data_IF_471566674589
#
_entry.id   IF_471566674589
#
_cell.length_a   1.000
_cell.length_b   1.000
_cell.length_c   1.000
_cell.angle_alpha   90.00
_cell.angle_beta   90.00
_cell.angle_gamma   90.00
#
_symmetry.space_group_name_H-M   'P 1'
#
loop_
_entity.id
_entity.type
_entity.pdbx_description
1 polymer ?
#
# COMPACT_ATOMS: atom_id res chain seq x y z
N UNK A 1 2.21 -11.37 0.78
CA UNK A 1 2.53 -11.00 1.82
C UNK A 1 1.25 -10.01 2.45
N UNK A 2 1.52 -8.64 1.85
CA UNK A 2 0.59 -7.84 2.50
C UNK A 2 -0.88 -7.94 2.52
N UNK A 3 -1.57 -9.10 1.19
CA UNK A 3 -2.94 -9.45 1.45
C UNK A 3 -3.48 -10.33 2.40
N UNK A 4 -2.72 -11.41 2.78
CA UNK A 4 -3.00 -11.88 3.93
C UNK A 4 -2.89 -10.97 5.37
N UNK A 5 -1.69 -10.06 5.46
CA UNK A 5 -1.59 -9.28 6.48
C UNK A 5 -3.00 -8.27 6.68
N UNK A 6 -3.15 -7.30 5.64
CA UNK A 6 -4.69 -6.88 5.83
C UNK A 6 -5.93 -7.58 6.13
N UNK A 7 -6.11 -8.87 5.51
CA UNK A 7 -6.99 -9.83 5.88
C UNK A 7 -7.09 -10.45 7.21
N UNK A 8 -6.08 -10.23 8.00
CA UNK A 8 -5.33 -11.15 9.03
C UNK A 8 -5.96 -12.65 9.54
N UNK A 9 -5.68 -13.10 7.82
CA UNK A 9 -5.15 -14.22 7.50
C UNK A 9 -4.08 -15.39 7.93
N UNK A 10 -4.76 -16.12 9.36
CA UNK A 10 -4.09 -16.46 10.44
C UNK A 10 -2.85 -17.54 9.31
N UNK A 11 -3.78 -18.16 8.80
CA UNK A 11 -3.06 -19.43 8.14
C UNK A 11 -2.18 -19.06 7.68
N UNK A 12 -2.15 -18.22 6.69
CA UNK A 12 -1.25 -17.50 5.44
C UNK A 12 0.03 -16.56 5.97
N UNK A 13 -0.02 -16.15 7.46
CA UNK A 13 0.88 -14.93 7.89
C UNK A 13 1.26 -16.02 8.81
N UNK A 14 0.94 -17.35 9.39
CA UNK A 14 2.02 -18.61 10.24
C UNK A 14 3.05 -19.20 8.82
N UNK A 15 2.16 -19.34 7.31
CA UNK A 15 3.27 -19.94 6.56
C UNK A 15 4.56 -18.63 5.64
N UNK A 16 3.74 -17.51 6.18
CA UNK A 16 4.83 -16.61 5.68
C UNK A 16 5.58 -16.08 6.85
N UNK A 17 5.90 -16.40 7.78
CA UNK A 17 5.86 -15.97 9.50
C UNK A 17 7.65 -15.65 9.54
N UNK A 18 8.32 -16.51 8.67
CA UNK A 18 9.93 -16.15 8.63
C UNK A 18 10.10 -15.08 7.51
N UNK A 19 9.70 -14.81 6.66
CA UNK A 19 9.46 -14.13 5.41
C UNK A 19 9.08 -12.76 6.34
N UNK A 20 7.79 -12.45 6.76
CA UNK A 20 7.46 -11.29 7.40
C UNK A 20 8.76 -10.92 8.77
N UNK A 21 8.97 -11.93 9.75
CA UNK A 21 10.18 -11.42 10.48
C UNK A 21 11.17 -11.13 9.53
N UNK A 22 11.42 -11.70 8.65
CA UNK A 22 13.29 -11.59 7.63
C UNK A 22 12.78 -9.96 7.29
N UNK A 23 11.84 -9.42 6.56
CA UNK A 23 11.56 -8.49 5.96
C UNK A 23 11.73 -7.61 6.97
N UNK A 24 11.00 -7.50 8.04
CA UNK A 24 11.01 -6.51 9.02
C UNK A 24 11.94 -6.31 9.82
N UNK A 25 13.13 -7.14 9.95
CA UNK A 25 14.65 -7.06 10.57
C UNK A 25 15.26 -5.97 9.37
N UNK A 26 15.05 -6.58 8.09
CA UNK A 26 15.87 -5.71 6.86
C UNK A 26 15.42 -4.21 6.82
N UNK A 27 13.95 -3.72 6.93
CA UNK A 27 13.34 -2.44 7.32
C UNK A 27 13.89 -2.16 8.41
N UNK A 28 14.02 -2.60 10.09
CA UNK A 28 14.92 -1.95 10.65
C UNK A 28 15.87 -1.30 10.53
N UNK A 29 17.44 -2.68 10.08
CA UNK A 29 18.35 -1.83 10.02
C UNK A 29 18.53 -1.03 8.85
N UNK A 30 17.77 -0.82 7.80
CA UNK A 30 17.93 -0.24 7.03
C UNK A 30 17.44 1.55 7.40
N UNK A 31 16.06 1.34 8.20
CA UNK A 31 16.13 2.36 9.06
C UNK A 31 17.05 3.10 9.93
N UNK A 32 17.85 2.24 10.58
CA UNK A 32 19.03 2.49 11.77
C UNK A 32 20.28 3.41 10.41
N UNK A 33 20.34 2.49 9.28
CA UNK A 33 21.25 3.27 8.78
C UNK A 33 20.99 4.56 8.09
N UNK A 34 19.79 4.82 7.60
CA UNK A 34 19.30 6.10 7.14
C UNK A 34 18.41 6.89 7.99
N UNK A 35 18.39 6.99 9.10
CA UNK A 35 17.71 7.68 10.31
C UNK A 35 18.27 8.74 10.14
N UNK A 36 19.52 9.31 9.97
CA UNK A 36 20.60 10.34 10.15
C UNK A 36 20.16 11.63 8.89
N UNK A 37 19.74 10.68 7.40
CA UNK A 37 19.48 10.93 6.70
C UNK A 37 17.99 12.20 6.38
N UNK A 38 17.23 11.42 7.36
CA UNK A 38 15.67 11.66 7.40
C UNK A 38 15.64 12.50 8.68
N UNK A 39 15.71 13.37 8.97
CA UNK A 39 15.70 14.27 10.01
C UNK A 39 14.38 14.96 9.66
N UNK A 40 13.99 15.22 9.00
CA UNK A 40 12.44 16.09 8.59
C UNK A 40 11.65 15.06 8.42
N UNK A 41 10.13 15.56 8.14
CA UNK A 41 9.04 15.27 7.95
C UNK A 41 9.42 15.22 6.32
N UNK A 42 9.19 13.96 5.38
CA UNK A 42 8.75 14.82 4.09
C UNK A 42 7.60 13.77 3.51
N UNK A 43 7.09 14.42 1.89
CA UNK A 43 6.00 13.61 1.64
C UNK A 43 6.14 12.19 0.68
N UNK A 44 5.37 11.44 1.00
CA UNK A 44 5.49 10.12 -0.13
C UNK A 44 4.24 9.50 -0.56
N UNK A 45 4.08 9.24 -1.59
CA UNK A 45 3.12 9.00 -1.97
C UNK A 45 2.87 7.60 -2.14
N UNK A 46 1.44 6.63 -1.96
CA UNK A 46 0.63 5.16 -2.34
C UNK A 46 0.16 5.12 -3.23
N UNK A 47 0.23 4.69 -4.16
CA UNK A 47 -0.65 4.21 -5.17
C UNK A 47 -1.46 2.62 -4.34
N UNK A 48 -2.43 2.75 -4.66
CA UNK A 48 -3.58 1.43 -3.74
C UNK A 48 -4.93 1.49 -4.43
N UNK A 49 -5.25 -0.07 -5.14
CA UNK A 49 -6.76 -0.33 -5.22
C UNK A 49 -7.43 -0.51 -3.69
N UNK A 50 -8.22 0.04 -3.71
CA UNK A 50 -9.34 0.10 -2.73
C UNK A 50 -11.06 -0.28 -2.81
N UNK A 51 -11.87 -0.85 -2.36
CA UNK A 51 -13.45 -1.03 -2.84
C UNK A 51 -13.90 -0.26 -2.25
N UNK A 52 -14.88 0.37 -2.79
CA UNK A 52 -16.09 1.73 -2.90
C UNK A 52 -16.35 1.54 -0.83
N UNK A 53 -16.55 0.56 -0.48
CA UNK A 53 -16.55 0.56 0.97
C UNK A 53 -15.51 0.96 1.63
N UNK A 54 -14.50 0.60 1.66
CA UNK A 54 -12.89 0.51 2.32
C UNK A 54 -12.49 2.21 2.11
N UNK A 55 -12.93 2.75 0.40
CA UNK A 55 -13.06 4.07 0.17
C UNK A 55 -13.44 5.01 1.28
N UNK A 56 -15.08 4.88 1.21
CA UNK A 56 -16.25 5.36 2.01
C UNK A 56 -15.59 5.35 3.38
N UNK A 57 -15.11 4.03 3.79
CA UNK A 57 -14.70 4.08 5.59
C UNK A 57 -13.62 5.20 5.89
N UNK A 58 -12.53 4.94 5.06
CA UNK A 58 -11.61 5.65 4.58
C UNK A 58 -11.88 7.65 4.48
N UNK A 59 -12.89 7.99 3.96
CA UNK A 59 -13.51 8.65 3.96
C UNK A 59 -13.78 9.49 5.01
N UNK A 60 -14.88 8.83 5.95
CA UNK A 60 -15.13 9.11 7.05
C UNK A 60 -14.48 9.06 8.26
N UNK A 61 -13.61 8.21 7.80
CA UNK A 61 -12.06 8.59 8.99
C UNK A 61 -11.56 9.85 9.28
N UNK A 62 -11.71 10.63 7.93
CA UNK A 62 -11.10 12.11 8.14
C UNK A 62 -10.81 12.50 9.35
N UNK A 63 -9.75 13.07 9.69
CA UNK A 63 -9.51 14.26 11.28
C UNK A 63 -9.08 12.70 12.41
N UNK A 64 -9.31 11.41 11.94
CA UNK A 64 -9.07 10.58 12.97
C UNK A 64 -7.79 9.97 12.22
N UNK A 65 -7.23 9.13 13.09
CA UNK A 65 -6.01 7.64 12.78
C UNK A 65 -6.07 6.68 12.06
N UNK A 66 -4.99 6.21 11.40
CA UNK A 66 -5.29 5.28 10.22
C UNK A 66 -3.76 4.35 10.68
N UNK A 67 -4.04 3.13 11.14
CA UNK A 67 -3.66 1.91 11.33
C UNK A 67 -3.63 1.13 9.89
N UNK A 68 -2.22 0.47 9.81
CA UNK A 68 -1.92 -0.33 9.15
C UNK A 68 -1.48 -1.95 9.70
N UNK A 69 -2.04 -3.25 9.32
CA UNK A 69 -1.48 -4.00 9.84
C UNK A 69 -0.61 -4.78 8.61
N UNK A 70 -0.53 -3.98 7.34
CA UNK A 70 0.58 -4.57 6.54
C UNK A 70 2.02 -3.62 5.87
N UNK A 71 2.95 -3.97 5.49
CA UNK A 71 3.77 -2.76 5.34
C UNK A 71 3.52 -2.31 4.02
N UNK A 72 4.19 -0.87 4.00
CA UNK A 72 3.91 -0.17 3.44
C UNK A 72 4.85 0.52 2.11
N UNK A 73 4.69 0.08 0.80
CA UNK A 73 5.56 1.05 0.04
C UNK A 73 4.74 1.96 -1.01
N UNK A 74 6.03 2.77 -0.84
CA UNK A 74 5.70 4.43 -0.84
C UNK A 74 6.95 5.54 -1.66
N UNK A 75 6.52 6.19 -2.53
CA UNK A 75 7.39 6.77 -2.97
C UNK A 75 7.66 8.04 -3.32
N UNK A 76 9.05 9.17 -3.06
CA UNK A 76 9.13 10.44 -3.40
C UNK A 76 8.37 11.18 -4.55
N UNK A 77 8.49 10.04 -5.62
CA UNK A 77 7.33 10.82 -7.04
C UNK A 77 5.67 9.95 -7.36
N UNK A 78 5.60 11.01 -7.43
CA UNK A 78 3.67 10.79 -7.17
C UNK A 78 3.58 9.81 -8.36
N UNK A 79 4.39 9.80 -9.79
CA UNK A 79 3.91 9.70 -11.22
C UNK A 79 4.13 7.68 -10.91
N UNK A 80 5.44 7.42 -10.18
CA UNK A 80 5.92 6.25 -9.61
C UNK A 80 4.50 5.18 -8.81
N UNK A 81 4.40 6.24 -7.73
CA UNK A 81 3.24 5.73 -7.18
C UNK A 81 1.68 5.55 -8.06
N UNK A 82 1.61 6.03 -8.19
CA UNK A 82 0.52 6.13 -10.08
C UNK A 82 0.32 4.74 -10.78
N UNK A 83 1.67 4.45 -10.98
CA UNK A 83 2.02 3.22 -11.57
C UNK A 83 1.03 1.77 -10.86
N UNK A 84 1.24 2.02 -9.41
CA UNK A 84 0.75 0.62 -9.09
C UNK A 84 -0.79 0.47 -9.09
N UNK A 85 -1.29 1.37 -9.54
CA UNK A 85 -2.80 1.83 -9.08
C UNK A 85 -3.39 1.14 -11.13
N UNK A 86 -2.60 1.81 -12.08
CA UNK A 86 -3.00 1.35 -13.07
C UNK A 86 -2.91 0.29 -13.72
N UNK A 87 -2.23 -0.56 -13.11
CA UNK A 87 -1.80 -2.04 -13.99
C UNK A 87 -2.66 -3.09 -13.22
N UNK A 88 -4.02 -2.67 -12.64
CA UNK A 88 -5.03 -3.72 -12.27
C UNK A 88 -6.27 -3.96 -13.52
N UNK A 89 -6.35 -4.94 -13.78
CA UNK A 89 -6.92 -5.83 -14.81
C UNK A 89 -8.60 -5.60 -15.14
N UNK A 90 -9.19 -4.55 -13.95
CA UNK A 90 -10.26 -4.26 -13.98
C UNK A 90 -10.65 -2.88 -14.34
N UNK A 91 -11.22 -3.14 -15.64
CA UNK A 91 -11.75 -1.62 -16.72
C UNK A 91 -11.00 -0.93 -17.05
N UNK A 92 -10.29 -1.41 -18.66
CA UNK A 92 -9.98 -0.33 -19.86
C UNK A 92 -11.70 -0.32 -20.11
N UNK A 93 -11.34 1.58 -19.89
CA UNK A 93 -13.24 2.17 -20.54
C UNK A 93 -13.38 1.67 -21.88
N UNK A 94 -14.53 1.07 -21.83
CA UNK A 94 -15.03 0.13 -23.47
C UNK A 94 -15.18 1.54 -24.00
N UNK A 95 -14.24 1.41 -25.05
CA UNK A 95 -14.54 2.54 -26.28
C UNK A 95 -15.86 2.38 -26.64
N UNK A 96 -16.60 3.17 -26.36
CA UNK A 96 -17.62 3.11 -26.96
C UNK A 96 -17.71 3.42 -29.06
N UNK A 97 -18.19 1.92 -29.30
CA UNK A 97 -18.24 2.10 -30.63
C UNK A 97 -19.08 3.00 -31.14
N UNK A 98 -18.80 4.01 -32.10
CA UNK A 98 -19.94 5.21 -32.89
C UNK A 98 -20.65 4.06 -33.45
N UNK A 99 -22.43 4.47 -33.31
CA UNK A 99 -23.31 4.33 -33.87
C UNK A 99 -23.24 4.57 -35.18
N UNK A 100 -23.62 3.77 -36.37
CA UNK A 100 -23.49 4.14 -37.71
C UNK A 100 -25.15 3.52 -37.83
#
# INVERSE_FOLDING_TARGET
LNRALRLLDMEKMIKLGFFIRSLHLQLKQLHQEQSSNFQQAFTVYRGQELSQQDFQNLCNSKGGLLSFNNFLSTSKKKEVAMNFVNDSPHEKPIKTRPKY
#
